data_IF_197162552116
#
_entry.id   IF_197162552116
#
_cell.length_a   1.000
_cell.length_b   1.000
_cell.length_c   1.000
_cell.angle_alpha   90.00
_cell.angle_beta   90.00
_cell.angle_gamma   90.00
#
_symmetry.space_group_name_H-M   'P 1'
#
loop_
_entity.id
_entity.type
_entity.pdbx_description
1 polymer ?
#
# COMPACT_ATOMS: atom_id res chain seq x y z
N UNK A 1 -9.34 -16.58 2.30
CA UNK A 1 -8.56 -16.77 3.15
C UNK A 1 -9.17 -15.75 4.58
N UNK A 2 -9.32 -15.73 5.76
CA UNK A 2 -10.03 -15.14 6.79
C UNK A 2 -9.02 -13.58 7.31
N UNK A 3 -7.35 -13.61 6.77
CA UNK A 3 -7.10 -12.10 6.87
C UNK A 3 -7.37 -11.45 5.91
N UNK A 4 -7.82 -11.71 4.86
CA UNK A 4 -7.94 -10.72 3.56
C UNK A 4 -9.70 -10.31 4.11
N UNK A 5 -10.50 -10.47 4.42
CA UNK A 5 -11.76 -10.51 4.61
C UNK A 5 -11.53 -10.06 6.32
N UNK A 6 -10.82 -9.95 7.21
CA UNK A 6 -10.29 -8.95 8.49
C UNK A 6 -9.97 -7.66 7.78
N UNK A 7 -9.06 -7.87 6.61
CA UNK A 7 -8.34 -6.42 6.12
C UNK A 7 -9.51 -5.90 5.50
N UNK A 8 -10.33 -6.26 5.05
CA UNK A 8 -11.41 -5.65 4.07
C UNK A 8 -12.38 -5.21 5.22
N UNK A 9 -12.88 -5.92 6.41
CA UNK A 9 -13.75 -5.30 7.38
C UNK A 9 -13.07 -4.25 7.81
N UNK A 10 -12.03 -4.06 8.18
CA UNK A 10 -10.96 -2.97 9.14
C UNK A 10 -11.13 -2.00 7.89
N UNK A 11 -10.98 -1.91 6.44
CA UNK A 11 -10.82 -0.96 5.75
C UNK A 11 -12.18 -0.26 5.66
N UNK A 12 -13.42 -0.99 5.60
CA UNK A 12 -15.08 -0.43 5.53
C UNK A 12 -15.31 -0.09 7.05
N UNK A 13 -14.82 -0.64 8.07
CA UNK A 13 -14.81 0.23 9.29
C UNK A 13 -14.06 1.56 9.88
N UNK A 14 -13.10 1.57 8.71
CA UNK A 14 -12.13 3.04 8.81
C UNK A 14 -13.04 4.38 7.79
N UNK A 15 -13.72 3.40 6.61
CA UNK A 15 -14.08 4.19 6.01
C UNK A 15 -15.04 5.33 6.19
N UNK A 16 -15.70 5.05 7.18
CA UNK A 16 -16.34 5.66 8.04
C UNK A 16 -15.58 6.81 8.99
N UNK A 17 -14.46 6.68 9.07
CA UNK A 17 -13.90 7.39 10.32
C UNK A 17 -13.64 8.84 8.92
N UNK A 18 -13.26 10.14 10.19
CA UNK A 18 -13.20 11.51 9.24
C UNK A 18 -11.88 11.53 8.96
N UNK A 19 -11.46 10.91 8.48
CA UNK A 19 -9.50 10.74 8.04
C UNK A 19 -9.19 11.93 6.70
N UNK A 20 -8.64 13.14 7.39
CA UNK A 20 -8.18 13.47 6.03
C UNK A 20 -7.30 12.49 4.61
N UNK A 21 -7.22 13.25 3.84
CA UNK A 21 -6.39 12.65 2.73
C UNK A 21 -5.78 11.62 2.93
N UNK A 22 -4.21 12.75 3.20
CA UNK A 22 -3.11 11.88 3.73
C UNK A 22 -3.48 11.10 5.02
N UNK A 23 -4.23 11.41 6.00
CA UNK A 23 -4.43 10.86 7.22
C UNK A 23 -4.83 9.33 6.61
N UNK A 24 -5.18 8.73 5.58
CA UNK A 24 -5.96 7.51 5.31
C UNK A 24 -4.59 6.72 4.61
N UNK A 25 -3.85 7.51 3.78
CA UNK A 25 -2.56 7.01 3.13
C UNK A 25 -1.70 6.47 4.43
N UNK A 26 -1.81 7.21 5.21
CA UNK A 26 -1.11 6.71 6.87
C UNK A 26 -1.21 5.42 7.31
N UNK A 27 -2.89 5.08 7.44
CA UNK A 27 -3.56 4.21 7.82
C UNK A 27 -3.07 3.25 7.22
N UNK A 28 -3.10 3.55 6.26
CA UNK A 28 -3.29 2.01 5.03
C UNK A 28 -1.56 1.90 5.20
N UNK A 29 -0.55 2.91 5.64
CA UNK A 29 0.81 2.32 5.34
C UNK A 29 1.11 1.85 6.67
N UNK A 30 0.39 1.91 8.04
CA UNK A 30 0.70 1.42 9.47
C UNK A 30 0.03 0.20 9.77
N UNK A 31 -1.11 0.14 9.04
CA UNK A 31 -2.28 -0.99 9.70
C UNK A 31 -1.80 -2.03 8.65
N UNK A 32 -2.20 -2.21 7.39
CA UNK A 32 -2.07 -2.78 5.96
C UNK A 32 -0.74 -2.97 5.73
N UNK A 33 0.04 -2.65 5.80
CA UNK A 33 1.67 -2.67 5.24
C UNK A 33 1.94 -3.94 6.19
N UNK A 34 2.35 -3.92 7.26
CA UNK A 34 3.18 -4.66 8.46
C UNK A 34 2.15 -6.22 8.19
N UNK A 35 0.74 -6.57 8.26
CA UNK A 35 0.01 -7.56 8.08
C UNK A 35 0.06 -8.10 6.49
N UNK A 36 0.64 -7.03 5.75
CA UNK A 36 0.57 -7.88 4.07
C UNK A 36 2.61 -7.96 4.12
N UNK A 37 3.00 -7.51 4.45
CA UNK A 37 4.57 -7.94 5.37
C UNK A 37 4.88 -9.65 5.83
N UNK A 38 3.74 -9.35 6.70
CA UNK A 38 3.81 -11.33 7.58
C UNK A 38 3.69 -11.96 6.50
N UNK A 39 2.52 -11.49 5.92
CA UNK A 39 1.95 -13.00 4.64
C UNK A 39 2.50 -13.21 3.99
N UNK A 40 3.43 -11.97 3.36
CA UNK A 40 4.83 -12.50 2.07
C UNK A 40 5.88 -13.38 2.80
N UNK A 41 6.45 -12.90 4.21
CA UNK A 41 7.56 -13.60 4.59
C UNK A 41 7.14 -15.20 5.36
N UNK A 42 5.82 -15.38 5.89
CA UNK A 42 5.39 -16.64 6.68
C UNK A 42 4.87 -17.82 5.36
N UNK A 43 4.71 -16.92 4.37
CA UNK A 43 4.10 -17.91 2.89
C UNK A 43 4.84 -17.81 1.63
N UNK A 44 5.67 -18.69 1.15
CA UNK A 44 6.01 -18.82 0.23
C UNK A 44 5.54 -18.84 -1.48
N UNK A 45 4.04 -18.44 -0.86
CA UNK A 45 3.31 -18.63 -2.21
C UNK A 45 3.70 -17.53 -3.39
N UNK A 46 3.46 -18.04 -4.96
CA UNK A 46 3.47 -16.84 -6.08
C UNK A 46 2.62 -16.53 -5.77
N UNK A 47 2.01 -15.20 -5.39
CA UNK A 47 1.06 -14.78 -5.61
C UNK A 47 0.74 -13.89 -6.48
N UNK A 48 -0.12 -14.28 -7.65
CA UNK A 48 -0.68 -13.92 -8.88
C UNK A 48 -0.51 -12.14 -9.20
N UNK A 49 -1.07 -11.51 -10.29
CA UNK A 49 -0.92 -10.32 -10.55
C UNK A 49 -2.01 -9.86 -10.41
N UNK A 50 -3.10 -10.46 -10.36
CA UNK A 50 -4.66 -10.59 -9.95
C UNK A 50 -5.02 -10.28 -8.73
N UNK A 51 -4.38 -11.06 -7.70
CA UNK A 51 -4.22 -10.61 -6.41
C UNK A 51 -3.92 -9.34 -5.97
N UNK A 52 -2.64 -8.75 -6.54
CA UNK A 52 -2.46 -7.39 -6.35
C UNK A 52 -3.15 -6.09 -7.20
N UNK A 53 -3.63 -6.76 -8.02
CA UNK A 53 -4.64 -5.84 -8.60
C UNK A 53 -5.61 -5.61 -7.86
N UNK A 54 -6.60 -6.80 -7.62
CA UNK A 54 -7.66 -6.49 -6.78
C UNK A 54 -7.26 -5.54 -5.10
N UNK A 55 -6.30 -6.01 -4.74
CA UNK A 55 -5.73 -5.29 -3.26
C UNK A 55 -5.66 -3.80 -3.30
N UNK A 56 -4.96 -3.37 -4.84
CA UNK A 56 -4.90 -2.11 -5.48
C UNK A 56 -6.04 -1.32 -5.58
N UNK A 57 -7.59 -1.78 -6.21
CA UNK A 57 -8.45 -1.42 -6.45
C UNK A 57 -9.25 -0.91 -4.90
N UNK A 58 -9.29 -1.92 -3.97
CA UNK A 58 -9.36 -1.60 -3.04
C UNK A 58 -8.97 -0.62 -2.01
N UNK A 59 -7.47 -0.62 -2.53
CA UNK A 59 -7.02 0.31 -0.97
C UNK A 59 -7.59 1.63 -2.04
N UNK A 60 -7.56 2.01 -3.31
CA UNK A 60 -8.11 3.12 -4.18
C UNK A 60 -9.50 3.37 -3.34
N UNK A 61 -10.17 2.28 -3.77
CA UNK A 61 -11.56 2.61 -3.17
C UNK A 61 -11.68 3.51 -1.93
N UNK A 62 -10.99 2.62 -1.08
CA UNK A 62 -10.79 3.40 0.66
C UNK A 62 -10.40 4.79 0.72
N UNK A 63 -8.86 5.31 0.08
CA UNK A 63 -8.18 6.38 -0.30
C UNK A 63 -9.42 7.56 -0.48
N UNK A 64 -10.40 7.31 -1.69
CA UNK A 64 -11.11 7.73 -2.69
C UNK A 64 -12.83 7.87 -2.02
N UNK A 65 -12.80 7.30 -0.69
CA UNK A 65 -13.68 7.01 -0.45
C UNK A 65 -15.34 6.91 -0.80
N UNK A 66 -14.85 5.81 -1.88
CA UNK A 66 -15.94 5.22 -3.00
C UNK A 66 -16.64 6.71 -4.12
N UNK A 67 -15.59 7.78 -3.94
CA UNK A 67 -15.90 8.48 -5.22
C UNK A 67 -14.43 8.59 -6.25
N UNK A 68 -14.52 9.29 -7.09
CA UNK A 68 -13.68 9.18 -8.46
C UNK A 68 -12.36 9.28 -8.02
N UNK A 69 -11.06 8.82 -8.36
CA UNK A 69 -10.05 9.10 -8.16
C UNK A 69 -9.74 10.87 -8.88
N UNK A 70 -9.17 11.22 -7.84
CA UNK A 70 -9.28 12.90 -8.22
C UNK A 70 -7.53 12.81 -8.60
N UNK A 71 -6.55 11.83 -8.68
CA UNK A 71 -4.88 10.74 -8.82
C UNK A 71 -4.86 10.16 -9.20
N UNK A 72 -4.03 10.09 -10.60
CA UNK A 72 -3.70 8.75 -10.65
C UNK A 72 -3.07 8.23 -9.87
N UNK A 73 -3.40 6.34 -9.51
CA UNK A 73 -2.94 5.60 -8.62
C UNK A 73 -1.17 5.62 -8.82
N UNK A 74 -0.76 5.45 -9.98
CA UNK A 74 0.77 5.91 -10.33
C UNK A 74 1.17 7.39 -10.00
N UNK A 75 0.75 7.83 -9.73
CA UNK A 75 1.19 9.68 -9.51
C UNK A 75 1.48 9.28 -7.98
N UNK A 76 0.00 8.81 -7.10
CA UNK A 76 0.31 8.65 -6.06
C UNK A 76 1.59 7.60 -5.28
N UNK A 77 1.89 6.63 -6.48
CA UNK A 77 3.00 5.47 -6.13
C UNK A 77 4.35 6.18 -6.07
N UNK A 78 4.14 7.33 -6.96
CA UNK A 78 5.57 8.16 -7.05
C UNK A 78 6.49 8.77 -5.95
N UNK A 79 7.39 8.54 -5.96
CA UNK A 79 8.17 9.57 -4.66
C UNK A 79 7.99 10.83 -4.67
N UNK A 80 8.27 11.22 -3.38
CA UNK A 80 7.59 12.67 -3.27
C UNK A 80 8.87 13.73 -3.74
N UNK A 81 9.72 13.81 -4.18
CA UNK A 81 10.58 14.37 -5.31
C UNK A 81 10.13 14.06 -6.32
N UNK A 82 9.26 13.33 -7.02
CA UNK A 82 8.93 13.65 -8.24
C UNK A 82 7.34 14.11 -8.26
N UNK A 83 7.04 14.73 -6.88
CA UNK A 83 5.56 15.32 -6.79
C UNK A 83 4.68 14.41 -6.35
N UNK A 84 5.06 13.27 -6.15
CA UNK A 84 4.01 11.85 -5.72
C UNK A 84 3.50 11.79 -4.39
N UNK A 85 2.85 10.94 -3.53
CA UNK A 85 2.44 10.82 -2.51
C UNK A 85 3.12 9.82 -1.58
N UNK A 86 4.29 9.01 -2.36
CA UNK A 86 4.80 7.91 -1.76
C UNK A 86 4.03 6.81 -1.16
N UNK A 87 2.97 6.44 -1.82
CA UNK A 87 2.05 5.22 -1.41
C UNK A 87 2.76 3.75 -2.07
N UNK A 88 2.91 3.09 -0.84
CA UNK A 88 3.99 2.02 -1.23
C UNK A 88 3.29 1.07 -2.54
N UNK A 89 3.86 0.87 -2.73
CA UNK A 89 3.77 -0.07 -4.42
C UNK A 89 3.64 -1.56 -3.70
N UNK A 90 3.16 -2.74 -3.22
CA UNK A 90 3.00 -3.74 -2.93
C UNK A 90 3.77 -4.57 -3.92
N UNK A 91 4.24 -4.45 -5.13
CA UNK A 91 5.12 -5.14 -5.25
C UNK A 91 6.47 -4.78 -5.52
N UNK A 92 6.98 -3.61 -5.53
CA UNK A 92 8.21 -2.94 -4.86
C UNK A 92 8.52 -2.98 -3.41
N UNK A 93 7.83 -4.07 -2.76
CA UNK A 93 7.98 -3.79 -1.15
C UNK A 93 8.68 -5.53 -1.71
N UNK A 94 8.15 -6.36 -2.40
CA UNK A 94 8.33 -7.63 -2.18
C UNK A 94 9.79 -7.79 -2.91
N UNK A 95 10.17 -6.56 -3.71
CA UNK A 95 11.53 -6.22 -4.96
C UNK A 95 12.69 -6.63 -3.22
N UNK A 96 11.85 -5.57 -2.20
CA UNK A 96 13.37 -5.43 -1.24
C UNK A 96 13.75 -6.57 -0.09
N UNK A 97 12.55 -7.39 -0.52
CA UNK A 97 12.80 -8.52 0.55
C UNK A 97 13.76 -9.55 0.02
N UNK A 98 13.83 -9.34 -1.58
CA UNK A 98 15.07 -10.49 -1.86
C UNK A 98 16.12 -9.37 -2.05
N UNK A 99 17.08 -10.83 -1.16
CA UNK A 99 18.97 -10.32 -0.95
C UNK A 99 19.41 -10.28 -2.84
N UNK A 100 19.93 -9.43 -2.63
CA UNK A 100 20.60 -8.57 -3.98
C UNK A 100 19.56 -7.68 -4.71
N UNK A 101 18.79 -7.03 -4.47
CA UNK A 101 18.15 -6.31 -4.93
C UNK A 101 18.52 -4.86 -5.00
N UNK A 102 19.32 -4.18 -6.36
CA UNK A 102 19.85 -2.90 -6.29
C UNK A 102 18.87 -1.97 -6.25
N UNK A 103 17.82 -1.83 -5.71
CA UNK A 103 16.58 -0.75 -4.95
C UNK A 103 16.90 -0.18 -3.80
N UNK A 104 17.99 -0.29 -2.96
CA UNK A 104 18.67 0.16 -2.25
C UNK A 104 18.98 1.65 -1.66
N UNK A 105 18.82 2.29 -2.57
CA UNK A 105 19.34 3.80 -2.51
C UNK A 105 18.21 4.66 -2.33
N UNK A 106 16.93 4.30 -2.26
CA UNK A 106 16.20 5.64 -1.95
C UNK A 106 15.20 5.74 -1.01
N UNK A 107 16.02 4.94 0.28
CA UNK A 107 15.36 5.52 2.00
C UNK A 107 16.37 6.02 2.58
N UNK A 108 17.79 6.08 1.89
CA UNK A 108 18.75 6.45 3.34
C UNK A 108 19.46 7.95 2.22
N UNK A 109 18.05 9.36 2.58
CA UNK A 109 18.71 10.70 2.52
C UNK A 109 17.53 11.46 2.90
N UNK A 110 18.42 12.05 3.96
CA UNK A 110 17.49 13.32 4.32
C UNK A 110 16.43 13.56 5.20
N UNK A 111 16.52 12.63 6.68
CA UNK A 111 15.87 13.68 7.92
C UNK A 111 17.19 15.01 8.42
N UNK A 112 16.97 16.58 7.68
CA UNK A 112 17.46 17.56 7.97
C UNK A 112 16.33 17.61 9.41
#
# INVERSE_FOLDING_TARGET
DKLIDQIQKDLDRWVNLQFSWMGRIATIKTNVLPKLVYLFQTVPIKLGKKFFEDLNKRISKFIWQKKKARVKYKLMQDSRSKGGLALPDSYTIKLQQVPGSKIGSTWKTKEY
#
